data_IF_475148507418
#
_entry.id   IF_475148507418
#
_cell.length_a   1.000
_cell.length_b   1.000
_cell.length_c   1.000
_cell.angle_alpha   90.00
_cell.angle_beta   90.00
_cell.angle_gamma   90.00
#
_symmetry.space_group_name_H-M   'P 1'
#
loop_
_entity.id
_entity.type
_entity.pdbx_description
1 polymer ?
#
# COMPACT_ATOMS: atom_id res chain seq x y z
N UNK A 1 -12.40 -7.72 0.46
CA UNK A 1 -11.14 -7.04 0.52
C UNK A 1 -10.90 -7.42 -0.94
N UNK A 2 -10.01 -6.16 -1.89
CA UNK A 2 -9.62 -6.83 -3.12
C UNK A 2 -8.14 -5.79 -3.05
N UNK A 3 -6.99 -6.24 -3.25
CA UNK A 3 -5.42 -5.63 -3.78
C UNK A 3 -5.37 -5.88 -5.45
N UNK A 4 -5.54 -4.71 -6.04
CA UNK A 4 -4.74 -4.32 -7.01
C UNK A 4 -3.67 -3.95 -7.23
N UNK A 5 -2.42 -4.54 -7.35
CA UNK A 5 -1.25 -4.32 -7.89
C UNK A 5 -0.56 -3.83 -9.21
N UNK A 6 0.24 -2.96 -9.56
CA UNK A 6 1.02 -2.71 -10.94
C UNK A 6 2.28 -2.62 -11.14
N UNK A 7 2.92 -3.60 -11.74
CA UNK A 7 4.06 -2.99 -11.85
C UNK A 7 4.68 -2.39 -12.73
N UNK A 8 5.28 -1.35 -12.49
CA UNK A 8 6.02 -0.75 -13.14
C UNK A 8 7.30 -0.70 -13.28
N UNK A 9 7.50 -0.64 -15.02
CA UNK A 9 9.03 -1.20 -15.24
C UNK A 9 9.75 0.42 -16.08
N UNK A 10 10.08 1.06 -15.33
CA UNK A 10 10.83 2.76 -16.00
C UNK A 10 10.96 2.39 -17.43
N UNK A 11 11.93 1.60 -17.80
CA UNK A 11 12.42 1.57 -18.99
C UNK A 11 10.89 0.90 -20.39
N UNK A 12 9.96 0.54 -19.69
CA UNK A 12 9.16 -0.07 -19.97
C UNK A 12 7.82 0.80 -20.53
N UNK A 13 7.97 2.13 -19.77
CA UNK A 13 6.80 2.93 -19.88
C UNK A 13 7.15 3.84 -20.80
N UNK A 14 6.09 4.20 -22.07
CA UNK A 14 6.54 5.07 -23.32
C UNK A 14 6.37 6.35 -22.95
N UNK A 15 6.24 7.36 -23.10
CA UNK A 15 6.48 8.70 -23.00
C UNK A 15 4.98 9.35 -23.25
N UNK A 16 4.40 8.61 -24.69
CA UNK A 16 3.28 8.40 -25.48
C UNK A 16 2.38 7.97 -24.35
N UNK A 17 2.02 7.10 -24.05
CA UNK A 17 1.21 6.60 -22.75
C UNK A 17 1.36 7.41 -21.89
N UNK A 18 2.24 8.09 -21.10
CA UNK A 18 2.16 8.54 -19.77
C UNK A 18 1.65 10.15 -20.29
N UNK A 19 1.69 10.52 -21.31
CA UNK A 19 0.96 11.76 -21.03
C UNK A 19 -0.42 11.57 -21.70
N UNK A 20 -0.57 10.60 -22.53
CA UNK A 20 -2.18 10.31 -22.74
C UNK A 20 -3.13 9.66 -21.31
N UNK A 21 -2.24 9.54 -20.55
CA UNK A 21 -2.60 8.94 -19.30
C UNK A 21 -2.27 10.31 -18.82
N UNK A 22 -1.62 10.90 -17.89
CA UNK A 22 -1.82 12.29 -17.36
C UNK A 22 -2.95 13.13 -17.95
N UNK A 23 -3.45 13.30 -19.62
CA UNK A 23 -4.58 14.32 -19.65
C UNK A 23 -5.76 13.51 -19.23
N UNK A 24 -5.78 12.16 -19.03
CA UNK A 24 -6.95 11.77 -18.64
C UNK A 24 -7.22 11.79 -17.14
N UNK A 25 -6.70 12.61 -15.82
CA UNK A 25 -6.49 12.79 -14.72
C UNK A 25 -7.20 14.54 -14.44
N UNK A 26 -7.43 14.60 -13.21
CA UNK A 26 -7.34 15.74 -12.72
C UNK A 26 -6.92 17.00 -13.20
N UNK A 27 -6.97 17.79 -13.29
CA UNK A 27 -6.23 18.90 -12.89
C UNK A 27 -5.30 19.18 -11.98
N UNK A 28 -5.78 19.16 -10.64
CA UNK A 28 -4.86 19.53 -9.43
C UNK A 28 -3.85 18.33 -9.63
N UNK A 29 -4.09 16.77 -10.03
CA UNK A 29 -4.01 15.77 -9.85
C UNK A 29 -2.65 15.87 -11.20
N UNK A 30 -3.00 16.32 -12.87
CA UNK A 30 -1.42 16.91 -13.56
C UNK A 30 -0.64 17.76 -13.20
N UNK A 31 -0.82 18.73 -12.06
CA UNK A 31 0.08 19.89 -12.02
C UNK A 31 0.77 19.64 -10.63
N UNK A 32 0.70 18.15 -9.52
CA UNK A 32 0.45 17.86 -9.11
C UNK A 32 1.99 17.02 -9.47
N UNK A 33 1.70 16.18 -10.46
CA UNK A 33 2.27 14.90 -11.09
C UNK A 33 3.91 15.49 -11.76
N UNK A 34 3.64 16.82 -12.68
CA UNK A 34 4.25 17.37 -13.49
C UNK A 34 4.92 17.86 -12.54
N UNK A 35 4.97 18.45 -11.09
CA UNK A 35 6.28 18.82 -9.95
C UNK A 35 7.64 17.52 -9.91
N UNK A 36 7.13 16.83 -9.75
CA UNK A 36 8.17 15.52 -9.40
C UNK A 36 9.37 15.51 -10.50
N UNK A 37 10.70 16.26 -9.84
CA UNK A 37 11.36 15.82 -10.38
C UNK A 37 12.09 14.40 -10.89
N UNK A 38 12.02 13.45 -10.41
CA UNK A 38 12.10 12.33 -11.09
C UNK A 38 10.37 12.18 -11.79
N UNK A 39 11.09 11.41 -12.91
CA UNK A 39 10.19 10.86 -14.04
C UNK A 39 9.22 8.91 -13.51
N UNK A 40 9.84 8.46 -12.37
CA UNK A 40 9.79 7.33 -11.62
C UNK A 40 8.53 7.72 -10.96
N UNK A 41 8.62 9.05 -10.07
CA UNK A 41 7.92 9.42 -9.13
C UNK A 41 6.33 9.91 -9.73
N UNK A 42 6.59 11.00 -10.87
CA UNK A 42 5.22 11.35 -11.74
C UNK A 42 5.06 9.99 -11.82
N UNK A 43 5.21 9.37 -12.39
CA UNK A 43 4.47 7.27 -13.33
C UNK A 43 4.01 6.86 -12.05
N UNK A 44 4.65 7.04 -10.98
CA UNK A 44 4.18 5.98 -9.74
C UNK A 44 2.77 6.91 -9.10
N UNK A 45 3.00 7.99 -9.33
CA UNK A 45 1.85 9.37 -8.97
C UNK A 45 0.58 8.90 -9.61
N UNK A 46 0.87 9.10 -11.22
CA UNK A 46 -0.10 8.69 -11.84
C UNK A 46 -1.03 7.53 -12.40
N UNK A 47 -0.21 6.18 -11.95
CA UNK A 47 -0.71 5.14 -12.07
C UNK A 47 -1.79 4.59 -10.37
N UNK A 48 -1.34 5.50 -9.18
CA UNK A 48 -1.67 5.53 -8.33
C UNK A 48 -3.37 6.37 -8.39
N UNK A 49 -3.22 7.09 -9.21
CA UNK A 49 -4.33 8.04 -9.50
C UNK A 49 -5.11 7.34 -10.59
N UNK A 50 -4.89 6.35 -11.44
CA UNK A 50 -5.77 6.08 -12.42
C UNK A 50 -6.23 4.52 -11.47
N UNK A 51 -5.71 4.02 -10.29
CA UNK A 51 -6.06 2.74 -9.99
C UNK A 51 -7.45 2.96 -9.18
N UNK A 52 -7.31 4.26 -8.56
CA UNK A 52 -8.38 4.99 -7.76
C UNK A 52 -9.77 5.19 -9.45
N UNK A 53 -9.41 5.95 -9.94
CA UNK A 53 -10.31 6.39 -10.61
C UNK A 53 -10.99 4.81 -12.20
N UNK A 54 -10.40 3.79 -12.18
CA UNK A 54 -10.51 2.66 -12.70
C UNK A 54 -11.89 1.68 -11.68
N UNK A 55 -11.18 1.88 -10.19
CA UNK A 55 -12.34 1.46 -9.09
C UNK A 55 -13.37 1.97 -9.30
N UNK A 56 -13.54 3.29 -9.06
CA UNK A 56 -14.65 4.26 -9.06
C UNK A 56 -15.40 3.85 -10.34
N UNK A 57 -14.82 3.75 -11.50
CA UNK A 57 -15.38 3.51 -12.84
C UNK A 57 -16.25 1.87 -12.91
N UNK A 58 -15.47 0.75 -12.01
CA UNK A 58 -15.81 -0.50 -12.16
C UNK A 58 -16.93 -0.46 -11.05
N UNK A 59 -17.51 0.71 -10.73
CA UNK A 59 -18.26 0.50 -9.54
C UNK A 59 -19.36 1.28 -10.15
N UNK A 60 -19.54 1.57 -11.57
CA UNK A 60 -20.53 2.53 -12.12
C UNK A 60 -20.46 4.00 -11.12
N UNK A 61 -19.01 4.16 -10.79
CA UNK A 61 -19.29 5.54 -10.38
C UNK A 61 -18.32 6.46 -11.70
N UNK A 62 -18.78 7.52 -12.29
CA UNK A 62 -17.97 8.39 -13.00
C UNK A 62 -17.10 9.07 -12.49
N UNK A 63 -15.98 9.02 -12.97
CA UNK A 63 -15.09 9.40 -11.82
C UNK A 63 -14.50 10.95 -11.64
N UNK A 64 -15.28 11.74 -13.26
CA UNK A 64 -15.38 12.95 -13.44
C UNK A 64 -16.58 13.78 -12.04
N UNK A 65 -17.58 12.83 -11.68
CA UNK A 65 -18.39 13.34 -10.36
C UNK A 65 -17.92 13.35 -9.55
N UNK A 66 -17.35 12.14 -9.03
CA UNK A 66 -16.42 11.32 -7.66
C UNK A 66 -15.95 12.69 -6.82
N UNK A 67 -16.12 12.94 -5.94
CA UNK A 67 -16.39 13.78 -4.65
C UNK A 67 -15.38 13.10 -3.77
N UNK A 68 -13.89 13.60 -3.99
CA UNK A 68 -12.54 13.11 -3.41
C UNK A 68 -12.58 13.93 -2.34
N UNK A 69 -11.65 14.03 -1.06
CA UNK A 69 -11.62 14.49 0.00
C UNK A 69 -10.30 13.73 0.99
N UNK A 70 -9.70 14.84 1.74
CA UNK A 70 -8.80 13.91 2.60
C UNK A 70 -8.69 14.05 4.37
N UNK A 71 -8.70 13.47 5.20
CA UNK A 71 -9.08 13.63 6.55
C UNK A 71 -7.74 14.65 6.78
N UNK A 72 -7.83 15.16 8.28
CA UNK A 72 -7.09 16.17 8.70
C UNK A 72 -5.71 15.69 8.82
N UNK A 73 -5.62 14.41 8.96
CA UNK A 73 -3.40 13.71 8.66
C UNK A 73 -3.85 13.68 7.27
N UNK A 74 -4.05 13.90 6.44
CA UNK A 74 -4.14 13.87 4.95
C UNK A 74 -4.34 11.81 4.16
N UNK A 75 -4.80 11.40 4.51
CA UNK A 75 -5.77 10.27 4.42
C UNK A 75 -6.50 10.61 3.13
N UNK A 76 -6.76 10.23 2.26
CA UNK A 76 -7.28 10.24 1.20
C UNK A 76 -8.86 9.70 1.40
N UNK A 77 -9.80 10.10 0.52
CA UNK A 77 -11.14 8.91 0.61
C UNK A 77 -11.84 9.74 -0.50
N UNK A 78 -12.98 8.92 -0.90
CA UNK A 78 -14.13 9.19 -1.94
C UNK A 78 -15.11 9.11 -1.18
N UNK A 79 -16.62 9.51 -1.44
CA UNK A 79 -17.39 9.65 -1.04
C UNK A 79 -18.20 9.12 -2.26
N UNK A 80 -19.08 7.92 -2.16
CA UNK A 80 -19.53 6.96 -2.76
C UNK A 80 -20.74 6.07 -1.71
N UNK A 81 -21.74 6.22 -2.52
CA UNK A 81 -23.02 4.98 -2.14
C UNK A 81 -22.98 3.80 -2.84
N UNK A 82 -22.70 2.44 -2.28
CA UNK A 82 -22.24 2.30 -1.19
C UNK A 82 -21.21 3.13 -0.83
N UNK A 83 -20.54 2.95 0.68
CA UNK A 83 -19.27 3.71 0.67
C UNK A 83 -17.99 2.39 0.39
N UNK A 84 -17.19 3.35 -0.07
CA UNK A 84 -15.76 2.31 -0.21
C UNK A 84 -14.64 2.83 0.75
N UNK A 85 -13.84 1.80 1.11
CA UNK A 85 -12.83 2.18 1.51
C UNK A 85 -11.32 2.00 0.95
N UNK A 86 -10.65 2.71 0.72
CA UNK A 86 -9.55 2.60 0.04
C UNK A 86 -8.21 3.14 0.47
N UNK A 87 -6.89 2.70 0.48
CA UNK A 87 -5.22 2.73 0.46
C UNK A 87 -4.61 2.66 -0.90
N UNK A 88 -3.53 3.56 -0.67
CA UNK A 88 -2.65 3.21 -1.75
C UNK A 88 -1.13 3.12 -1.40
N UNK A 89 -0.29 2.27 -1.71
CA UNK A 89 0.95 2.41 -1.45
C UNK A 89 2.10 2.06 -3.13
N UNK A 90 3.27 2.54 -2.76
CA UNK A 90 4.27 2.33 -3.97
C UNK A 90 5.49 1.88 -3.21
N UNK A 91 6.34 1.39 -3.61
CA UNK A 91 7.52 1.27 -3.78
C UNK A 91 8.27 0.69 -4.64
N UNK A 92 9.56 1.55 -4.91
CA UNK A 92 10.51 0.92 -6.59
C UNK A 92 9.55 0.72 -7.71
N UNK A 93 9.31 -0.28 -7.97
CA UNK A 93 8.43 -1.01 -9.36
C UNK A 93 7.04 -1.31 -8.75
N UNK A 94 6.39 -1.43 -8.04
CA UNK A 94 5.22 -1.47 -7.56
C UNK A 94 4.26 -0.34 -6.96
N UNK A 95 3.11 -0.30 -7.44
CA UNK A 95 2.02 0.49 -7.14
C UNK A 95 1.09 -0.33 -6.68
N UNK A 96 0.34 -0.19 -5.62
CA UNK A 96 -0.67 -1.28 -4.50
C UNK A 96 -1.76 -0.05 -4.58
N UNK A 97 -2.84 -0.85 -4.45
CA UNK A 97 -4.17 -0.30 -3.67
C UNK A 97 -5.11 -1.34 -3.06
N UNK A 98 -5.41 -1.24 -1.82
CA UNK A 98 -6.41 -2.42 -1.17
C UNK A 98 -7.76 -1.17 -1.40
N UNK A 99 -9.00 -2.17 -1.56
CA UNK A 99 -10.33 -1.46 -1.53
C UNK A 99 -11.27 -2.54 -0.71
N UNK A 100 -12.03 -2.07 0.06
CA UNK A 100 -13.05 -2.80 0.87
C UNK A 100 -14.11 -2.10 1.02
N UNK A 101 -15.15 -2.34 1.73
CA UNK A 101 -16.54 -1.96 1.58
C UNK A 101 -15.77 -0.66 2.91
N UNK A 102 -16.69 0.42 2.69
CA UNK A 102 -16.86 1.28 3.60
C UNK A 102 -17.62 1.38 5.07
N UNK A 103 -16.94 0.31 6.39
CA UNK A 103 -17.87 -0.31 6.84
C UNK A 103 -17.90 0.64 8.36
N UNK A 104 -16.67 1.27 8.70
CA UNK A 104 -16.42 1.88 10.12
C UNK A 104 -15.37 2.92 9.78
N UNK A 105 -15.44 4.35 10.61
CA UNK A 105 -14.76 5.19 10.89
C UNK A 105 -14.85 6.04 8.93
N UNK A 106 -15.60 6.18 8.93
CA UNK A 106 -16.36 7.40 7.80
C UNK A 106 -15.87 8.99 7.91
N UNK A 107 -15.10 9.59 6.95
CA UNK A 107 -15.44 9.40 5.82
C UNK A 107 -14.41 8.44 5.18
N UNK A 108 -13.33 8.34 5.60
CA UNK A 108 -11.76 7.41 5.06
C UNK A 108 -11.45 6.08 5.40
N UNK A 109 -12.64 5.66 6.36
CA UNK A 109 -12.56 4.17 6.75
C UNK A 109 -10.87 3.18 7.56
N UNK A 110 -11.63 2.51 7.92
CA UNK A 110 -9.84 2.01 8.36
C UNK A 110 -9.43 1.16 7.14
N UNK A 111 -9.11 1.14 6.36
CA UNK A 111 -8.00 0.39 5.69
C UNK A 111 -7.00 1.05 4.91
N UNK A 112 -5.83 0.13 5.24
CA UNK A 112 -4.62 0.81 5.33
C UNK A 112 -3.85 -0.43 4.52
N UNK A 113 -2.85 -0.36 3.20
CA UNK A 113 -2.24 -1.07 2.66
C UNK A 113 -0.59 -0.50 2.77
N UNK A 114 0.55 -1.84 2.64
CA UNK A 114 2.15 -1.20 2.66
C UNK A 114 1.97 -2.35 1.32
N UNK A 115 3.69 -1.90 1.23
CA UNK A 115 4.72 -2.92 0.07
C UNK A 115 5.73 -2.30 0.30
N UNK A 116 6.85 -3.21 0.31
CA UNK A 116 8.11 -2.90 0.47
C UNK A 116 8.99 -4.06 -0.60
N UNK A 117 9.71 -3.43 -1.19
CA UNK A 117 10.78 -4.25 -1.94
C UNK A 117 11.45 -4.68 -1.03
N UNK A 118 11.89 -6.57 -1.10
CA UNK A 118 12.80 -7.00 0.02
C UNK A 118 14.12 -6.54 -0.45
N UNK A 119 14.91 -5.55 -0.23
CA UNK A 119 16.38 -4.81 -0.68
C UNK A 119 17.06 -4.16 0.41
N UNK A 120 18.16 -3.87 0.54
CA UNK A 120 18.82 -3.01 1.61
C UNK A 120 18.65 -1.72 0.65
N UNK A 121 18.17 -0.26 1.08
CA UNK A 121 18.55 0.50 0.46
C UNK A 121 20.08 1.06 0.33
N UNK A 122 20.42 1.16 -0.37
CA UNK A 122 21.73 1.80 -1.35
C UNK A 122 22.90 0.56 -1.07
N UNK A 123 24.35 0.76 -0.76
CA UNK A 123 25.37 -0.15 -0.26
C UNK A 123 25.75 -0.67 1.28
N UNK A 124 24.62 -0.06 1.94
CA UNK A 124 24.92 -0.77 3.44
C UNK A 124 24.23 -2.46 3.45
N UNK A 125 25.09 -2.75 5.17
CA UNK A 125 25.06 -3.87 5.08
C UNK A 125 23.65 -4.43 5.32
N UNK A 126 22.89 -5.40 5.95
CA UNK A 126 21.74 -5.54 6.24
C UNK A 126 21.43 -5.00 7.74
N UNK A 127 22.04 -5.57 8.55
CA UNK A 127 22.41 -5.22 9.77
C UNK A 127 22.40 -3.72 10.10
N UNK A 128 23.47 -2.83 9.08
CA UNK A 128 23.53 -1.50 9.91
C UNK A 128 22.11 -1.05 9.16
N UNK A 129 21.41 -1.04 8.18
CA UNK A 129 20.30 -0.72 7.56
C UNK A 129 19.04 -0.37 8.84
N UNK A 130 18.89 -2.02 9.30
CA UNK A 130 18.13 -2.03 10.23
C UNK A 130 18.83 -1.64 11.52
N UNK A 131 19.68 -1.20 11.81
CA UNK A 131 20.42 -0.57 13.46
C UNK A 131 19.76 1.09 13.21
N UNK A 132 19.77 1.63 11.85
CA UNK A 132 19.39 3.19 11.79
C UNK A 132 17.83 3.69 12.12
N UNK A 133 17.06 2.32 12.15
CA UNK A 133 15.67 2.42 12.55
C UNK A 133 15.24 1.34 13.85
N UNK A 134 16.63 1.21 14.77
CA UNK A 134 15.65 0.64 16.30
C UNK A 134 15.46 0.99 17.02
N UNK A 135 15.18 2.07 16.70
CA UNK A 135 14.66 3.12 17.82
C UNK A 135 12.65 2.71 17.36
N UNK A 136 12.50 2.50 16.27
CA UNK A 136 11.30 2.32 15.89
C UNK A 136 10.75 0.70 16.37
N UNK A 137 11.67 -0.31 16.66
CA UNK A 137 11.43 -1.57 16.45
C UNK A 137 10.74 -1.89 18.16
N UNK A 138 10.33 -2.37 18.69
CA UNK A 138 10.20 -3.30 19.89
C UNK A 138 11.56 -4.23 20.66
N UNK A 139 11.24 -4.52 21.70
CA UNK A 139 12.00 -5.30 22.35
C UNK A 139 12.05 -6.71 22.03
N UNK A 140 10.61 -7.06 21.73
CA UNK A 140 10.44 -8.23 21.36
C UNK A 140 11.02 -8.49 19.91
N UNK A 141 10.90 -7.50 18.74
CA UNK A 141 11.30 -7.79 17.53
C UNK A 141 12.94 -7.98 17.33
N UNK A 142 13.61 -6.53 18.00
CA UNK A 142 15.06 -6.38 18.12
C UNK A 142 15.36 -8.41 18.83
N UNK A 143 15.17 -9.00 19.34
CA UNK A 143 15.40 -10.31 19.96
C UNK A 143 15.19 -11.09 18.79
N UNK A 144 14.04 -10.72 18.04
CA UNK A 144 13.40 -11.60 16.71
C UNK A 144 14.34 -11.81 15.34
N UNK A 145 15.01 -10.95 15.31
CA UNK A 145 15.91 -10.34 14.65
C UNK A 145 17.21 -10.55 15.00
N UNK A 146 17.87 -10.81 16.00
CA UNK A 146 18.92 -11.21 16.89
C UNK A 146 19.68 -12.78 16.73
N UNK A 147 20.39 -12.75 16.36
CA UNK A 147 21.32 -14.53 15.86
C UNK A 147 20.30 -15.00 14.66
N UNK A 148 19.78 -14.40 13.70
CA UNK A 148 19.01 -15.13 12.48
C UNK A 148 20.35 -15.05 11.66
N UNK A 149 19.85 -15.66 9.96
CA UNK A 149 20.60 -15.26 8.77
C UNK A 149 20.66 -13.88 8.44
N UNK A 150 20.93 -13.41 7.28
CA UNK A 150 20.99 -11.90 6.84
C UNK A 150 19.56 -12.03 5.96
N UNK A 151 19.39 -12.87 5.27
CA UNK A 151 18.07 -12.93 4.04
C UNK A 151 16.85 -13.17 5.07
N UNK A 152 16.87 -14.28 6.25
CA UNK A 152 16.00 -14.10 7.01
C UNK A 152 15.48 -12.60 8.22
N UNK A 153 16.63 -12.15 8.07
CA UNK A 153 16.68 -11.27 9.10
C UNK A 153 15.83 -9.46 7.79
N UNK A 154 16.39 -9.62 6.85
CA UNK A 154 15.76 -8.90 6.16
C UNK A 154 14.51 -9.11 6.03
N UNK A 155 14.08 -10.33 5.95
CA UNK A 155 12.57 -10.39 5.42
C UNK A 155 11.57 -10.10 6.99
N UNK A 156 12.30 -11.04 8.27
CA UNK A 156 11.80 -10.66 8.91
C UNK A 156 11.33 -9.00 9.39
N UNK A 157 12.49 -7.99 8.92
CA UNK A 157 12.44 -6.93 9.27
C UNK A 157 11.09 -6.19 8.66
N UNK A 158 11.30 -6.28 7.36
CA UNK A 158 10.46 -6.06 6.01
C UNK A 158 8.77 -6.39 6.39
N UNK A 159 9.18 -7.16 7.18
CA UNK A 159 7.30 -7.95 7.26
C UNK A 159 6.75 -6.96 8.56
N UNK A 160 7.73 -6.61 9.71
CA UNK A 160 7.24 -5.93 11.09
C UNK A 160 7.29 -4.13 10.41
N UNK A 161 8.35 -4.08 9.25
CA UNK A 161 7.77 -2.44 9.03
C UNK A 161 6.48 -2.23 8.26
N UNK A 162 6.40 -3.59 7.25
CA UNK A 162 5.37 -3.88 6.06
C UNK A 162 4.01 -3.51 6.84
N UNK A 163 4.08 -4.48 7.94
CA UNK A 163 2.98 -4.61 8.76
C UNK A 163 2.52 -3.20 9.84
N UNK A 164 3.80 -2.55 10.69
CA UNK A 164 3.28 -1.16 10.91
C UNK A 164 2.66 -0.04 10.13
N UNK A 165 3.13 -0.08 8.90
CA UNK A 165 2.80 1.38 8.01
C UNK A 165 1.67 0.78 7.79
N UNK A 166 1.00 -0.52 7.19
CA UNK A 166 -0.27 -0.75 6.80
C UNK A 166 -0.97 -0.44 7.87
N UNK A 167 -1.22 -0.98 9.57
CA UNK A 167 -1.49 -0.52 10.11
C UNK A 167 -1.95 1.28 10.66
N UNK A 168 -0.50 1.58 10.40
CA UNK A 168 -0.97 3.10 10.80
C UNK A 168 -1.73 4.21 9.94
N UNK A 169 -1.01 3.61 8.70
CA UNK A 169 -1.89 3.40 7.10
C UNK A 169 -3.29 4.01 7.08
N UNK A 170 -3.76 2.54 8.15
CA UNK A 170 -5.45 2.28 8.08
C UNK A 170 -5.90 2.86 9.37
N UNK A 171 -5.41 2.83 10.48
CA UNK A 171 -5.50 4.42 11.73
C UNK A 171 -5.43 5.72 10.87
N UNK A 172 -4.98 6.09 9.61
CA UNK A 172 -4.72 7.42 9.16
C UNK A 172 -3.85 8.59 10.19
N UNK A 173 -3.31 8.12 11.03
CA UNK A 173 -2.48 8.52 11.57
C UNK A 173 -1.24 9.42 10.97
N UNK A 174 -0.46 9.12 9.91
CA UNK A 174 0.15 9.58 9.02
C UNK A 174 1.77 9.48 9.63
N UNK A 175 3.00 10.89 9.42
CA UNK A 175 4.17 9.85 9.65
C UNK A 175 4.75 10.26 10.93
N UNK A 176 3.67 10.66 12.14
CA UNK A 176 4.12 11.03 13.69
C UNK A 176 3.52 10.07 14.61
N UNK A 177 3.07 8.85 13.94
CA UNK A 177 2.80 7.59 14.70
C UNK A 177 4.11 6.66 15.19
N UNK A 178 4.47 6.84 16.63
CA UNK A 178 5.38 6.09 17.30
C UNK A 178 5.45 4.40 16.76
N UNK A 179 6.18 3.96 15.71
CA UNK A 179 6.32 2.53 15.27
C UNK A 179 6.51 1.46 16.68
N UNK A 180 7.09 2.17 17.87
CA UNK A 180 7.55 1.61 19.03
C UNK A 180 6.09 0.80 19.76
N UNK A 181 5.14 1.44 19.34
CA UNK A 181 4.08 0.95 20.02
C UNK A 181 2.99 0.01 19.70
N UNK A 182 3.64 -0.31 18.15
CA UNK A 182 2.90 -1.47 17.68
C UNK A 182 4.26 -2.44 17.57
N UNK A 183 3.78 -3.57 18.14
CA UNK A 183 4.65 -5.00 18.24
C UNK A 183 4.31 -5.97 17.15
N UNK A 184 4.88 -6.08 16.28
CA UNK A 184 4.55 -7.84 15.03
C UNK A 184 5.85 -8.49 15.80
N UNK A 185 5.26 -10.13 16.10
CA UNK A 185 5.83 -11.25 16.19
C UNK A 185 5.46 -11.90 15.37
N UNK A 186 6.43 -11.76 14.44
CA UNK A 186 6.24 -12.21 12.70
C UNK A 186 6.59 -13.52 12.46
N UNK A 187 7.03 -14.67 13.89
CA UNK A 187 6.79 -16.22 14.59
C UNK A 187 5.68 -16.52 13.99
N UNK A 188 5.29 -15.75 15.50
CA UNK A 188 3.82 -16.25 16.03
C UNK A 188 2.51 -15.55 15.20
N UNK A 189 3.03 -14.45 14.35
CA UNK A 189 2.18 -13.78 13.71
C UNK A 189 0.60 -13.17 14.38
N UNK A 190 1.44 -12.59 15.93
CA UNK A 190 0.79 -12.01 16.91
C UNK A 190 1.34 -9.93 16.62
N UNK A 191 0.40 -9.56 16.03
CA UNK A 191 0.17 -7.91 16.27
C UNK A 191 -0.61 -7.49 17.94
N UNK A 192 0.54 -6.59 18.23
CA UNK A 192 0.50 -6.00 19.77
C UNK A 192 0.32 -4.09 19.83
N UNK A 193 -0.48 -3.75 19.96
CA UNK A 193 -0.55 -2.36 20.44
C UNK A 193 -0.67 -2.04 21.75
N UNK A 194 0.47 -1.31 22.55
CA UNK A 194 0.69 -0.92 23.59
C UNK A 194 0.99 -2.43 24.45
N UNK A 195 1.44 -3.42 24.12
CA UNK A 195 0.86 -5.03 25.15
C UNK A 195 -0.08 -5.32 24.37
N UNK A 196 -1.02 -5.06 24.17
CA UNK A 196 -2.37 -5.96 24.23
C UNK A 196 -2.80 -5.97 22.27
N UNK A 197 -3.28 -7.11 22.50
CA UNK A 197 -3.42 -7.75 21.04
C UNK A 197 -4.73 -6.83 20.69
N UNK A 198 -4.88 -6.09 19.14
CA UNK A 198 -6.13 -4.91 19.41
C UNK A 198 -7.01 -5.53 19.26
N UNK A 199 -8.45 -5.34 19.18
CA UNK A 199 -9.28 -6.55 18.58
C UNK A 199 -10.03 -5.99 17.28
N UNK A 200 -10.71 -6.68 16.39
CA UNK A 200 -11.69 -6.70 15.38
C UNK A 200 -10.70 -6.20 13.89
N UNK A 201 -8.79 -6.61 14.12
CA UNK A 201 -8.32 -6.29 12.90
C UNK A 201 -8.07 -7.46 12.12
N UNK A 202 -8.43 -7.45 10.63
CA UNK A 202 -7.35 -8.31 10.03
C UNK A 202 -6.56 -8.00 9.24
N UNK A 203 -5.22 -8.72 9.25
CA UNK A 203 -3.64 -8.38 8.51
C UNK A 203 -3.76 -9.69 7.24
N UNK A 204 -3.79 -9.17 6.57
CA UNK A 204 -3.59 -9.74 5.04
C UNK A 204 -1.87 -9.52 4.62
N UNK A 205 -1.65 -10.48 4.54
CA UNK A 205 0.21 -10.53 4.29
C UNK A 205 0.35 -11.28 3.00
N UNK A 206 0.90 -10.83 1.91
CA UNK A 206 1.14 -11.37 0.54
C UNK A 206 2.58 -10.76 0.19
N UNK A 207 2.82 -12.08 -1.14
CA UNK A 207 4.32 -11.32 -1.80
C UNK A 207 3.97 -11.45 -3.17
N UNK A 208 4.74 -10.14 -3.69
CA UNK A 208 4.62 -10.06 -5.27
C UNK A 208 6.45 -10.56 -5.66
N UNK A 209 6.43 -11.02 -6.91
CA UNK A 209 7.21 -11.37 -7.51
C UNK A 209 7.49 -10.97 -9.18
N UNK A 210 8.55 -10.01 -9.28
CA UNK A 210 8.82 -9.27 -10.31
C UNK A 210 10.47 -9.70 -10.76
N UNK A 211 10.00 -10.85 -11.66
CA UNK A 211 11.96 -11.14 -12.37
C UNK A 211 12.44 -11.87 -10.81
N UNK A 212 13.65 -10.90 -10.52
CA UNK A 212 14.37 -11.75 -9.29
C UNK A 212 14.25 -10.35 -7.76
N UNK A 213 13.23 -9.48 -8.39
CA UNK A 213 13.02 -8.75 -7.19
C UNK A 213 11.56 -9.23 -6.25
N UNK A 214 11.51 -9.23 -4.89
CA UNK A 214 10.53 -9.81 -4.50
C UNK A 214 10.14 -8.65 -3.68
N UNK A 215 8.68 -8.40 -3.10
CA UNK A 215 8.26 -7.70 -2.65
C UNK A 215 6.94 -8.02 -1.13
N UNK A 216 6.93 -7.61 -0.26
CA UNK A 216 6.43 -8.30 0.61
C UNK A 216 5.49 -6.92 0.71
N UNK A 217 3.99 -7.49 1.29
CA UNK A 217 2.87 -6.50 1.26
C UNK A 217 2.49 -6.90 1.97
N UNK A 218 0.94 -5.56 3.04
CA UNK A 218 0.79 -6.10 4.24
C UNK A 218 -0.87 -5.12 4.07
N UNK A 219 -2.13 -5.71 4.01
CA UNK A 219 -3.31 -4.99 3.74
C UNK A 219 -3.35 -5.50 5.67
N UNK A 220 -4.23 -3.57 6.41
CA UNK A 220 -4.62 -4.08 7.46
C UNK A 220 -6.09 -3.03 7.28
N UNK A 221 -7.36 -4.11 7.41
CA UNK A 221 -8.59 -3.87 7.82
C UNK A 221 -9.08 -3.80 9.25
N UNK A 222 -9.94 -3.28 9.69
CA UNK A 222 -10.66 -2.73 10.77
C UNK A 222 -12.04 -4.00 9.93
N UNK A 223 -12.18 -4.49 10.77
CA UNK A 223 -13.55 -5.58 10.38
C UNK A 223 -14.73 -5.52 11.57
N UNK A 224 -14.29 -5.01 12.79
CA UNK A 224 -15.03 -5.03 13.99
C UNK A 224 -15.21 -6.48 14.63
N UNK A 225 -16.13 -6.74 15.27
CA UNK A 225 -17.00 -7.61 16.23
C UNK A 225 -16.06 -9.39 15.95
N UNK A 226 -14.74 -9.10 15.46
CA UNK A 226 -14.25 -10.60 15.42
C UNK A 226 -12.77 -10.29 16.38
N UNK A 227 -12.07 -11.56 16.61
CA UNK A 227 -11.07 -11.77 17.18
C UNK A 227 -9.91 -11.17 15.69
N UNK A 228 -8.60 -10.69 16.16
CA UNK A 228 -7.55 -10.60 15.57
C UNK A 228 -7.27 -11.61 15.02
N UNK A 229 -6.53 -11.28 13.58
CA UNK A 229 -6.28 -12.11 12.57
C UNK A 229 -4.95 -11.95 11.52
N UNK A 230 -3.87 -12.81 11.63
CA UNK A 230 -2.78 -12.16 10.80
C UNK A 230 -2.51 -13.28 9.84
N UNK A 231 -2.84 -13.50 8.53
CA UNK A 231 -2.77 -14.60 7.87
C UNK A 231 -1.17 -14.02 6.60
N UNK A 232 -1.09 -15.50 6.36
CA UNK A 232 -0.07 -14.80 5.04
C UNK A 232 -1.23 -15.82 3.81
N UNK A 233 -1.93 -15.17 3.52
CA UNK A 233 -3.01 -15.79 2.48
C UNK A 233 -2.55 -16.08 0.68
N UNK A 234 -2.65 -17.04 0.39
CA UNK A 234 -2.16 -17.28 -1.10
C UNK A 234 -3.01 -16.24 -1.55
N UNK A 235 -2.47 -15.59 -2.97
CA UNK A 235 -2.76 -14.37 -3.49
C UNK A 235 -4.04 -15.15 -4.33
N UNK A 236 -4.63 -16.04 -4.51
CA UNK A 236 -5.78 -16.24 -5.09
C UNK A 236 -6.58 -15.43 -4.80
N UNK A 237 -7.56 -14.68 -5.81
CA UNK A 237 -8.87 -14.39 -6.25
C UNK A 237 -9.11 -12.78 -5.64
N UNK A 238 -8.04 -12.55 -4.87
CA UNK A 238 -8.30 -11.23 -3.70
C UNK A 238 -6.93 -10.32 -4.37
N UNK A 239 -6.02 -10.87 -5.12
CA UNK A 239 -4.69 -9.66 -5.47
C UNK A 239 -4.80 -9.74 -6.75
N UNK A 240 -5.06 -8.89 -7.91
CA UNK A 240 -4.97 -8.75 -8.74
C UNK A 240 -3.52 -8.26 -9.18
N UNK A 241 -2.48 -8.56 -9.87
CA UNK A 241 -0.94 -7.88 -10.31
C UNK A 241 -1.51 -7.54 -11.65
N UNK A 242 -0.81 -6.91 -12.24
CA UNK A 242 -0.93 -5.92 -14.11
C UNK A 242 0.43 -5.43 -13.91
N UNK A 243 0.60 -5.90 -15.65
CA UNK A 243 1.93 -4.41 -15.95
C UNK A 243 1.49 -3.18 -16.17
N UNK A 244 2.26 -1.91 -16.16
CA UNK A 244 1.78 -0.54 -16.16
C UNK A 244 1.65 -0.16 -17.29
N UNK A 245 1.89 -1.15 -18.52
CA UNK A 245 1.87 -0.27 -19.87
C UNK A 245 -0.06 -0.92 -19.91
N UNK A 246 0.41 -1.88 -19.58
CA UNK A 246 -1.01 -2.81 -20.01
C UNK A 246 -2.46 -2.14 -19.08
N UNK A 247 -2.14 -2.41 -17.85
CA UNK A 247 -2.94 -1.73 -17.14
C UNK A 247 -3.25 -0.26 -17.64
N UNK A 248 -2.32 0.38 -17.97
CA UNK A 248 -2.81 2.36 -18.46
C UNK A 248 -3.69 2.56 -19.28
N UNK A 249 -3.24 1.41 -20.84
CA UNK A 249 -3.93 1.23 -21.69
C UNK A 249 -5.58 0.70 -21.59
N UNK A 250 -5.80 0.09 -20.57
CA UNK A 250 -7.40 -0.55 -20.33
C UNK A 250 -7.92 0.53 -18.98
N UNK A 251 -6.62 1.15 -18.60
CA UNK A 251 -7.48 2.37 -17.51
C UNK A 251 -7.86 3.33 -18.86
N UNK A 252 -7.22 3.66 -19.55
CA UNK A 252 -7.69 4.65 -20.46
C UNK A 252 -8.69 4.25 -21.41
N UNK A 253 -9.29 3.00 -21.84
CA UNK A 253 -10.26 2.51 -22.53
C UNK A 253 -11.56 2.71 -21.31
N UNK A 254 -11.26 2.75 -20.80
CA UNK A 254 -12.16 2.29 -19.17
C UNK A 254 -12.95 3.78 -19.09
N UNK A 255 -12.08 5.22 -18.91
CA UNK A 255 -12.11 5.96 -18.57
C UNK A 255 -12.73 7.04 -19.84
N UNK A 256 -12.29 6.56 -20.88
CA UNK A 256 -13.14 7.13 -22.28
C UNK A 256 -14.30 6.93 -22.76
N UNK A 257 -15.05 5.90 -21.99
CA UNK A 257 -16.40 5.63 -22.00
C UNK A 257 -17.38 5.79 -20.94
N UNK A 258 -17.12 6.80 -20.35
CA UNK A 258 -17.70 7.59 -18.97
C UNK A 258 -17.64 9.00 -19.23
#
# INVERSE_FOLDING_TARGET
MQVQAVIYTPASFPDELYHRALAAVDAPSQARIERFYHRADACRTLIGRLLVRTMLAARGIAPSSAVFGATPAGKPFVVADPPIAYNITHDNGVVAMAVARGLHDPPAFRVGIDVMKLRVPGREGVRAFVGMVEDQLTPLEHRLLGGVPEDELLRRFFWMWTLKEAYTKALGLGLGFDFSRVEFDVVNRVVRVDGVVPEGWAFRMFVIADGQDVYEGVVAEYVGGVPTTVVHEETNGWLTVQDAVAFTENALDVLKKQ
#
